data_IF_717377071964
#
_entry.id   IF_717377071964
#
_cell.length_a   1.000
_cell.length_b   1.000
_cell.length_c   1.000
_cell.angle_alpha   90.00
_cell.angle_beta   90.00
_cell.angle_gamma   90.00
#
_symmetry.space_group_name_H-M   'P 1'
#
loop_
_entity.id
_entity.type
_entity.pdbx_description
1 polymer ?
#
# COMPACT_ATOMS: atom_id res chain seq x y z
N UNK A 1 -26.92 -13.73 3.62
CA UNK A 1 -27.18 -12.16 3.57
C UNK A 1 -25.08 -11.60 3.38
N UNK A 2 -25.00 -10.92 3.02
CA UNK A 2 -23.67 -10.16 2.59
C UNK A 2 -23.17 -9.60 3.75
N UNK A 3 -22.41 -9.53 4.22
CA UNK A 3 -22.21 -8.24 5.54
C UNK A 3 -22.07 -6.97 4.57
N UNK A 4 -22.48 -5.87 4.27
CA UNK A 4 -22.10 -5.25 3.56
C UNK A 4 -21.46 -4.22 4.02
N UNK A 5 -21.61 -4.46 5.68
CA UNK A 5 -20.41 -2.78 6.41
C UNK A 5 -18.64 -3.99 6.66
N UNK A 6 -19.01 -5.37 6.39
CA UNK A 6 -17.49 -5.74 6.52
C UNK A 6 -16.92 -5.67 4.79
N UNK A 7 -18.00 -5.60 3.61
CA UNK A 7 -16.81 -5.50 2.40
C UNK A 7 -16.29 -3.95 2.61
N UNK A 8 -17.37 -3.39 3.11
CA UNK A 8 -16.61 -1.47 3.66
C UNK A 8 -15.43 -1.30 4.03
N UNK A 9 -15.41 -2.37 5.07
CA UNK A 9 -14.45 -1.87 6.54
C UNK A 9 -13.07 -2.66 5.76
N UNK A 10 -12.90 -3.61 4.95
CA UNK A 10 -12.01 -4.61 4.23
C UNK A 10 -11.19 -3.82 3.96
N UNK A 11 -11.56 -2.96 2.77
CA UNK A 11 -10.60 -2.13 2.65
C UNK A 11 -9.52 -1.44 3.21
N UNK A 12 -10.01 -0.47 4.72
CA UNK A 12 -9.53 -0.01 5.66
C UNK A 12 -8.45 -1.01 6.17
N UNK A 13 -9.53 -1.76 6.96
CA UNK A 13 -7.88 -2.93 7.35
C UNK A 13 -6.80 -3.33 6.76
N UNK A 14 -7.20 -3.78 5.07
CA UNK A 14 -5.77 -3.69 4.50
C UNK A 14 -5.05 -2.54 4.27
N UNK A 15 -5.87 -1.57 4.28
CA UNK A 15 -5.08 0.34 4.15
C UNK A 15 -3.67 -0.05 5.80
N UNK A 16 -4.78 -0.50 6.55
CA UNK A 16 -3.68 -0.42 7.96
C UNK A 16 -2.86 -1.54 8.13
N UNK A 17 -2.69 -2.62 7.26
CA UNK A 17 -2.14 -3.40 7.06
C UNK A 17 -0.63 -3.45 6.34
N UNK A 18 -1.38 -2.34 5.18
CA UNK A 18 -0.10 -2.29 4.24
C UNK A 18 0.71 -1.16 5.05
N UNK A 19 -0.05 -0.17 5.52
CA UNK A 19 0.78 1.26 6.59
C UNK A 19 1.88 0.09 7.65
N UNK A 20 1.44 -0.96 8.41
CA UNK A 20 2.12 -1.23 9.28
C UNK A 20 3.23 -2.54 8.40
N UNK A 21 2.69 -2.88 7.20
CA UNK A 21 4.60 -3.68 6.56
C UNK A 21 5.35 -2.31 6.09
N UNK A 22 4.87 -1.83 5.49
CA UNK A 22 5.33 -0.35 5.46
C UNK A 22 6.74 0.21 6.37
N UNK A 23 5.90 0.28 7.61
CA UNK A 23 6.62 1.14 8.62
C UNK A 23 7.83 0.12 9.07
N UNK A 24 7.18 -1.46 9.29
CA UNK A 24 8.05 -2.35 9.45
C UNK A 24 9.61 -2.24 8.31
N UNK A 25 9.33 -2.47 7.50
CA UNK A 25 10.70 -1.87 6.01
C UNK A 25 11.05 -1.15 6.26
N UNK A 26 10.61 -0.19 6.73
CA UNK A 26 11.22 1.74 7.32
C UNK A 26 12.06 1.08 8.16
N UNK A 27 11.26 0.58 9.39
CA UNK A 27 12.23 0.00 10.31
C UNK A 27 13.52 -0.77 10.33
N UNK A 28 13.49 -1.75 9.37
CA UNK A 28 14.48 -2.52 8.42
C UNK A 28 15.51 -1.87 7.84
N UNK A 29 15.10 -0.55 7.67
CA UNK A 29 16.60 -0.05 6.59
C UNK A 29 16.12 0.54 5.36
N UNK A 30 14.68 0.13 4.37
CA UNK A 30 14.60 1.02 3.32
C UNK A 30 13.74 2.49 3.95
N UNK A 31 13.97 3.44 2.98
CA UNK A 31 13.34 4.39 2.83
C UNK A 31 12.36 4.85 1.60
N UNK A 32 11.56 5.62 2.21
CA UNK A 32 10.63 6.30 1.39
C UNK A 32 10.90 7.47 0.44
N UNK A 33 10.71 6.99 -0.91
CA UNK A 33 10.89 8.15 -1.71
C UNK A 33 9.81 9.31 -1.53
N UNK A 34 10.37 10.54 -2.41
CA UNK A 34 9.11 11.35 -2.91
C UNK A 34 7.70 11.00 -3.77
N UNK A 35 8.35 9.74 -4.76
CA UNK A 35 7.28 9.08 -5.54
C UNK A 35 6.65 8.52 -4.55
N UNK A 36 6.90 8.01 -3.37
CA UNK A 36 5.74 7.21 -2.83
C UNK A 36 6.58 5.70 -3.01
N UNK A 37 7.52 5.46 -3.93
CA UNK A 37 8.24 4.13 -4.03
C UNK A 37 9.34 3.68 -3.02
N UNK A 38 9.36 2.92 -2.37
CA UNK A 38 10.24 2.35 -1.46
C UNK A 38 12.03 1.78 -1.90
N UNK A 39 12.97 2.43 -1.54
CA UNK A 39 14.14 2.13 -1.52
C UNK A 39 14.67 1.28 -0.53
N UNK A 40 15.22 -0.39 -0.88
CA UNK A 40 15.81 -1.26 0.10
C UNK A 40 16.99 -1.28 -0.15
N UNK A 41 17.71 -0.90 -0.92
CA UNK A 41 19.20 -1.64 -0.89
C UNK A 41 20.05 -0.92 0.56
N UNK A 42 19.12 -0.42 1.57
CA UNK A 42 20.05 -0.53 3.23
C UNK A 42 19.63 -1.19 3.77
N UNK A 43 18.84 -1.72 3.66
CA UNK A 43 17.96 -2.50 4.32
C UNK A 43 19.00 -3.90 4.79
N UNK A 44 18.64 -4.32 5.82
CA UNK A 44 19.54 -5.82 6.74
C UNK A 44 18.29 -7.09 6.01
N UNK A 45 17.57 -6.93 5.36
CA UNK A 45 16.32 -7.91 4.53
C UNK A 45 17.33 -8.43 3.21
N UNK A 46 17.42 -9.53 3.11
CA UNK A 46 17.39 -9.95 2.08
C UNK A 46 16.51 -9.19 0.72
N UNK A 47 17.91 -8.90 -0.15
CA UNK A 47 16.92 -8.10 -1.28
C UNK A 47 16.01 -8.78 -2.28
N UNK A 48 15.57 -9.95 -2.17
CA UNK A 48 14.76 -11.03 -3.06
C UNK A 48 14.07 -10.89 -1.77
N UNK A 49 14.02 -10.77 -0.76
CA UNK A 49 12.40 -10.95 0.21
C UNK A 49 12.09 -9.01 -0.30
N UNK A 50 12.81 -8.11 -0.27
CA UNK A 50 12.45 -6.87 -0.03
C UNK A 50 11.85 -6.78 -1.07
N UNK A 51 12.32 -6.98 -2.54
CA UNK A 51 11.92 -6.98 -3.79
C UNK A 51 10.51 -7.39 -3.88
N UNK A 52 10.02 -8.70 -3.57
CA UNK A 52 8.85 -9.42 -3.30
C UNK A 52 7.58 -8.77 -2.53
N UNK A 53 8.14 -8.35 -1.18
CA UNK A 53 7.20 -7.64 -0.40
C UNK A 53 6.67 -6.32 -0.89
N UNK A 54 7.61 -5.75 -1.59
CA UNK A 54 7.32 -4.17 -2.31
C UNK A 54 6.33 -4.50 -3.68
N UNK A 55 6.65 -5.57 -3.95
CA UNK A 55 5.69 -6.03 -5.55
C UNK A 55 4.60 -6.22 -4.74
N UNK A 56 4.26 -6.89 -3.99
CA UNK A 56 3.03 -7.65 -3.25
C UNK A 56 2.46 -6.33 -3.06
N UNK A 57 2.49 -5.23 -2.28
CA UNK A 57 2.12 -4.11 -1.44
C UNK A 57 1.88 -3.29 -3.05
N UNK A 58 2.60 -3.05 -3.85
CA UNK A 58 2.27 -2.03 -4.81
C UNK A 58 0.93 -2.79 -5.37
N UNK A 59 0.64 -4.38 -5.99
CA UNK A 59 -0.27 -4.89 -6.41
C UNK A 59 -1.76 -4.41 -5.52
N UNK A 60 -1.26 -4.95 -4.00
CA UNK A 60 -2.10 -5.12 -3.07
C UNK A 60 -2.90 -3.49 -3.01
N UNK A 61 -1.78 -2.25 -2.98
CA UNK A 61 -2.38 -0.89 -3.27
C UNK A 61 -3.62 -0.62 -4.15
N UNK A 62 -2.76 -1.57 -5.63
CA UNK A 62 -3.77 -1.32 -6.35
C UNK A 62 -5.18 -1.55 -6.72
N UNK A 63 -5.08 -3.08 -6.49
CA UNK A 63 -6.03 -3.69 -5.96
C UNK A 63 -7.14 -3.41 -5.10
N UNK A 64 -6.73 -2.52 -3.83
CA UNK A 64 -7.80 -1.58 -2.97
C UNK A 64 -8.37 -0.74 -3.57
N UNK A 65 -7.58 0.02 -4.15
CA UNK A 65 -7.86 1.52 -5.49
C UNK A 65 -9.05 0.66 -6.24
N UNK A 66 -8.59 -0.02 -6.92
CA UNK A 66 -9.85 -0.34 -7.62
C UNK A 66 -11.03 -0.93 -7.31
N UNK A 67 -11.04 -1.76 -6.12
CA UNK A 67 -11.48 -2.23 -5.20
C UNK A 67 -12.51 -0.70 -4.44
N UNK A 68 -11.93 0.09 -4.02
CA UNK A 68 -12.70 1.79 -3.50
C UNK A 68 -13.20 2.29 -4.49
N UNK A 69 -12.52 3.22 -5.60
CA UNK A 69 -12.85 3.74 -6.37
C UNK A 69 -13.43 3.38 -7.98
N UNK A 70 -13.24 2.00 -8.11
CA UNK A 70 -13.26 1.46 -9.31
C UNK A 70 -11.82 1.34 -10.13
N UNK A 71 -12.20 1.28 -11.43
CA UNK A 71 -10.82 0.74 -12.22
C UNK A 71 -10.87 3.21 -12.94
N UNK A 72 -11.81 3.65 -12.96
CA UNK A 72 -11.77 5.07 -13.47
C UNK A 72 -10.86 5.75 -11.58
N UNK A 73 -10.83 5.20 -10.74
CA UNK A 73 -9.92 5.80 -9.53
C UNK A 73 -8.58 5.74 -10.17
N UNK A 74 -7.83 4.76 -11.14
CA UNK A 74 -6.70 4.90 -11.44
C UNK A 74 -5.94 5.77 -12.34
N UNK A 75 -7.09 6.46 -12.92
CA UNK A 75 -6.82 7.99 -13.66
C UNK A 75 -7.57 8.85 -12.99
N UNK A 76 -8.23 9.14 -11.86
CA UNK A 76 -8.94 10.21 -11.16
C UNK A 76 -7.52 11.12 -10.59
N UNK A 77 -7.32 12.28 -10.90
CA UNK A 77 -6.62 13.53 -10.03
C UNK A 77 -7.39 13.34 -8.39
N UNK A 78 -6.32 12.61 -7.74
CA UNK A 78 -6.31 12.59 -6.29
C UNK A 78 -6.74 14.19 -5.60
N UNK A 79 -8.00 14.20 -4.84
CA UNK A 79 -8.65 15.79 -4.63
C UNK A 79 -7.24 16.03 -3.47
N UNK A 80 -7.21 17.48 -3.64
CA UNK A 80 -6.32 18.26 -2.23
C UNK A 80 -6.13 17.42 -1.05
N UNK A 81 -5.54 17.28 -0.22
CA UNK A 81 -5.53 16.84 0.65
C UNK A 81 -5.16 17.96 1.69
N UNK A 82 -6.57 18.54 2.32
CA UNK A 82 -6.64 19.50 2.89
C UNK A 82 -5.90 18.84 3.82
N UNK A 83 -5.32 20.17 4.65
CA UNK A 83 -4.18 20.18 5.90
C UNK A 83 -5.31 20.26 7.33
#
# INVERSE_FOLDING_TARGET
MFNTNAIHNLPNILIAVLAAVTAFLIATGCTQLTTGLLECSQSWISPTYTAAIVAVLGASKTLINVVRDGFGGLIKPQPPVEK
#
